data_IF_921831106482
#
_entry.id   IF_921831106482
#
_cell.length_a   1.000
_cell.length_b   1.000
_cell.length_c   1.000
_cell.angle_alpha   90.00
_cell.angle_beta   90.00
_cell.angle_gamma   90.00
#
_symmetry.space_group_name_H-M   'P 1'
#
loop_
_entity.id
_entity.type
_entity.pdbx_description
1 polymer ?
#
# COMPACT_ATOMS: atom_id res chain seq x y z
N UNK A 1 -12.20 -8.29 10.69
CA UNK A 1 -12.19 -8.47 9.38
C UNK A 1 -13.12 -8.24 8.81
N UNK A 2 -13.53 -7.21 7.91
CA UNK A 2 -14.39 -6.56 7.64
C UNK A 2 -14.33 -6.85 6.15
N UNK A 3 -15.59 -7.18 5.54
CA UNK A 3 -15.82 -7.05 3.98
C UNK A 3 -16.96 -6.32 3.40
N UNK A 4 -16.36 -5.31 2.39
CA UNK A 4 -16.87 -4.61 1.69
C UNK A 4 -17.63 -4.90 0.62
N UNK A 5 -19.22 -4.13 0.36
CA UNK A 5 -19.69 -5.07 -0.72
C UNK A 5 -19.53 -3.85 -1.95
N UNK A 6 -19.58 -2.72 -1.58
CA UNK A 6 -19.64 -1.46 -2.36
C UNK A 6 -17.70 -0.78 -1.21
N UNK A 7 -17.73 0.37 -2.76
CA UNK A 7 -16.26 1.18 -2.80
C UNK A 7 -16.68 2.06 -1.82
N UNK A 8 -17.72 2.54 -1.97
CA UNK A 8 -18.40 3.00 -1.01
C UNK A 8 -18.32 3.55 0.09
N UNK A 9 -18.57 2.39 1.13
CA UNK A 9 -18.49 1.74 2.55
C UNK A 9 -16.68 2.42 2.93
N UNK A 10 -16.44 1.67 1.93
CA UNK A 10 -14.60 2.50 2.13
C UNK A 10 -14.42 3.57 2.92
N UNK A 11 -15.43 4.81 2.27
CA UNK A 11 -14.88 6.15 2.47
C UNK A 11 -15.79 6.71 3.92
N UNK A 12 -16.04 5.67 4.54
CA UNK A 12 -16.76 6.14 6.43
C UNK A 12 -15.51 5.71 7.09
N UNK A 13 -14.70 4.95 6.75
CA UNK A 13 -13.76 4.96 7.38
C UNK A 13 -12.12 5.03 7.02
N UNK A 14 -12.43 5.85 6.07
CA UNK A 14 -10.77 6.17 5.17
C UNK A 14 -11.35 7.51 4.37
N UNK A 15 -10.70 8.89 4.47
CA UNK A 15 -10.64 10.02 4.11
C UNK A 15 -10.32 9.76 2.46
N UNK A 16 -10.97 10.11 1.45
CA UNK A 16 -11.01 10.01 -0.28
C UNK A 16 -9.61 10.50 -0.40
N UNK A 17 -9.20 11.37 0.10
CA UNK A 17 -7.75 12.20 -0.13
C UNK A 17 -6.54 11.23 -0.25
N UNK A 18 -6.74 9.78 1.40
CA UNK A 18 -5.72 9.01 1.54
C UNK A 18 -6.08 8.44 0.57
N UNK A 19 -7.31 7.65 -0.11
CA UNK A 19 -7.01 6.68 -0.79
C UNK A 19 -6.87 6.77 -2.23
N UNK A 20 -6.28 5.49 -2.80
CA UNK A 20 -5.76 5.34 -4.03
C UNK A 20 -6.82 5.58 -5.11
N UNK A 21 -6.78 6.58 -6.01
CA UNK A 21 -7.97 6.89 -7.27
C UNK A 21 -8.21 5.43 -7.71
N UNK A 22 -7.60 3.97 -7.97
CA UNK A 22 -8.31 3.09 -8.45
C UNK A 22 -9.19 2.70 -7.26
N UNK A 23 -9.33 2.87 -6.13
CA UNK A 23 -10.40 2.99 -4.70
C UNK A 23 -11.30 4.00 -4.94
N UNK A 24 -11.67 4.73 -5.53
CA UNK A 24 -12.51 5.97 -6.10
C UNK A 24 -12.26 7.24 -4.91
N UNK A 25 -10.58 7.03 -4.64
CA UNK A 25 -9.99 7.90 -3.95
C UNK A 25 -9.37 9.37 -5.04
N UNK A 26 -8.71 10.54 -3.90
CA UNK A 26 -7.87 11.28 -5.25
C UNK A 26 -6.01 11.03 -4.59
N UNK A 27 -5.58 9.99 -4.51
CA UNK A 27 -4.44 9.56 -4.45
C UNK A 27 -4.19 9.33 -5.69
N UNK A 28 -3.57 9.62 -6.96
CA UNK A 28 -2.92 9.14 -8.15
C UNK A 28 -1.72 8.33 -7.86
N UNK A 29 -0.91 8.57 -6.82
CA UNK A 29 0.53 7.73 -6.78
C UNK A 29 0.16 7.07 -5.40
N UNK A 30 -0.45 5.97 -5.36
CA UNK A 30 -0.66 5.27 -4.28
C UNK A 30 0.62 3.94 -3.89
N UNK A 31 1.34 3.74 -4.65
CA UNK A 31 2.39 2.61 -5.16
C UNK A 31 3.59 3.47 -5.22
N UNK A 32 3.99 4.44 -4.32
CA UNK A 32 5.52 4.96 -4.08
C UNK A 32 6.14 3.63 -4.30
N UNK A 33 7.10 2.93 -5.65
CA UNK A 33 8.37 2.99 -5.80
C UNK A 33 9.10 2.96 -5.13
N UNK A 34 9.21 4.33 -4.08
CA UNK A 34 9.89 4.44 -2.74
C UNK A 34 9.60 3.84 -1.63
N UNK A 35 8.39 3.42 -1.32
CA UNK A 35 7.94 2.60 -0.19
C UNK A 35 8.12 1.23 -0.69
N UNK A 36 8.31 0.38 -1.64
CA UNK A 36 8.71 -1.00 -1.98
C UNK A 36 10.53 -0.64 -2.17
N UNK A 37 10.83 0.18 -2.63
CA UNK A 37 11.97 0.51 -2.17
C UNK A 37 12.97 0.32 -0.57
N UNK A 38 12.04 1.34 -0.29
CA UNK A 38 12.24 1.37 1.51
C UNK A 38 11.87 0.07 2.04
N UNK A 39 11.14 -0.63 1.79
CA UNK A 39 10.63 -1.74 2.40
C UNK A 39 12.09 -3.15 1.94
N UNK A 40 12.17 -3.44 0.89
CA UNK A 40 13.39 -3.64 0.35
C UNK A 40 14.75 -3.35 1.15
N UNK A 41 14.94 -2.03 1.27
CA UNK A 41 16.48 -2.07 2.00
C UNK A 41 15.70 -2.37 3.13
N UNK A 42 15.39 -2.42 3.92
CA UNK A 42 14.98 -2.86 5.39
C UNK A 42 15.00 -4.30 5.30
N UNK A 43 14.05 -5.09 4.85
CA UNK A 43 14.31 -6.42 4.57
C UNK A 43 15.98 -6.43 4.46
N UNK A 44 16.77 -6.63 3.83
CA UNK A 44 18.14 -6.52 3.58
C UNK A 44 18.71 -6.49 5.21
N UNK A 45 18.03 -5.61 5.92
CA UNK A 45 18.93 -5.18 7.27
C UNK A 45 18.72 -6.47 8.54
N UNK A 46 17.00 -6.99 8.02
CA UNK A 46 16.43 -8.19 8.84
C UNK A 46 16.98 -9.28 8.37
N UNK A 47 17.87 -9.42 7.59
CA UNK A 47 18.28 -11.44 7.44
C UNK A 47 19.01 -11.74 7.68
N UNK A 48 18.83 -12.56 8.41
CA UNK A 48 20.32 -13.49 8.73
C UNK A 48 20.35 -14.23 7.41
N UNK A 49 19.72 -14.50 6.79
CA UNK A 49 20.02 -15.59 5.07
C UNK A 49 18.42 -15.17 4.50
N UNK A 50 17.56 -13.93 4.26
CA UNK A 50 16.73 -14.00 3.11
C UNK A 50 16.85 -13.43 1.92
N UNK A 51 16.86 -14.13 0.90
CA UNK A 51 16.80 -13.17 -0.62
C UNK A 51 16.11 -12.23 -0.64
N UNK A 52 16.92 -10.97 -0.91
CA UNK A 52 15.76 -9.82 -1.70
C UNK A 52 15.29 -10.09 -2.86
N UNK A 53 14.18 -9.05 -2.02
CA UNK A 53 12.84 -9.19 -3.92
C UNK A 53 13.24 -8.36 -4.92
N UNK A 54 13.21 -9.50 -5.86
CA UNK A 54 14.13 -8.53 -7.03
C UNK A 54 12.40 -8.57 -7.95
N UNK A 55 11.61 -7.44 -7.92
CA UNK A 55 11.03 -7.07 -9.09
C UNK A 55 11.12 -5.63 -8.94
#
# INVERSE_FOLDING_TARGET
>A
IHIHSHVEDLFDHFPRSVLPTEYGGELINCVSENWLKTANKEQAKCTIEGQPNLY
#
